data_IF_136333956539
#
_entry.id   IF_136333956539
#
_cell.length_a   1.000
_cell.length_b   1.000
_cell.length_c   1.000
_cell.angle_alpha   90.00
_cell.angle_beta   90.00
_cell.angle_gamma   90.00
#
_symmetry.space_group_name_H-M   'P 1'
#
loop_
_entity.id
_entity.type
_entity.pdbx_description
1 polymer ?
#
# COMPACT_ATOMS: atom_id res chain seq x y z
N UNK A 1 -14.32 -11.80 20.23
CA UNK A 1 -14.57 -10.29 21.15
C UNK A 1 -14.10 -9.54 22.56
N UNK A 2 -13.47 -8.82 22.01
CA UNK A 2 -12.76 -8.01 23.05
C UNK A 2 -13.75 -7.73 24.18
N UNK A 3 -13.58 -8.01 24.87
CA UNK A 3 -14.54 -7.53 26.29
C UNK A 3 -14.02 -6.47 27.07
N UNK A 4 -15.30 -5.27 26.73
CA UNK A 4 -15.22 -4.10 27.36
C UNK A 4 -14.32 -3.47 26.32
N UNK A 5 -14.68 -3.22 25.19
CA UNK A 5 -14.77 -2.55 24.19
C UNK A 5 -15.92 -2.04 23.66
N UNK A 6 -15.90 -0.96 23.47
CA UNK A 6 -17.51 0.00 22.68
C UNK A 6 -16.44 0.34 21.31
N UNK A 7 -16.94 -0.77 20.14
CA UNK A 7 -16.99 0.08 18.80
C UNK A 7 -17.95 1.06 18.31
N UNK A 8 -17.28 2.15 18.43
CA UNK A 8 -18.17 3.45 17.66
C UNK A 8 -17.59 3.03 15.89
N UNK A 9 -18.19 2.43 15.37
CA UNK A 9 -18.02 2.58 13.52
C UNK A 9 -18.78 3.17 13.05
N UNK A 10 -18.18 3.12 11.29
CA UNK A 10 -18.79 4.49 10.69
C UNK A 10 -19.13 6.27 11.41
N UNK A 11 -18.11 6.29 12.23
CA UNK A 11 -18.20 7.75 12.59
C UNK A 11 -16.61 8.54 12.83
N UNK A 12 -16.52 9.61 12.41
CA UNK A 12 -15.42 10.40 11.98
C UNK A 12 -15.11 11.38 13.78
N UNK A 13 -14.21 11.55 14.18
CA UNK A 13 -13.85 12.07 15.77
C UNK A 13 -14.20 13.88 14.92
N UNK A 14 -15.26 14.86 15.26
CA UNK A 14 -15.53 16.02 14.63
C UNK A 14 -14.58 17.03 15.93
N UNK A 15 -14.50 17.02 17.16
CA UNK A 15 -13.79 17.48 18.23
C UNK A 15 -13.35 16.79 19.87
N UNK A 16 -12.54 17.23 19.99
CA UNK A 16 -11.79 16.85 21.27
C UNK A 16 -11.85 18.21 21.88
N UNK A 17 -12.41 17.87 23.25
CA UNK A 17 -12.98 19.04 24.88
C UNK A 17 -11.87 18.54 25.99
N UNK A 18 -11.86 18.97 27.01
CA UNK A 18 -11.98 18.21 28.04
C UNK A 18 -12.84 17.46 28.42
N UNK A 19 -12.12 16.03 28.98
CA UNK A 19 -13.49 15.18 28.99
C UNK A 19 -14.20 14.44 28.34
N UNK A 20 -14.44 15.17 27.02
CA UNK A 20 -15.14 14.47 26.06
C UNK A 20 -14.79 14.94 24.62
N UNK A 21 -15.10 13.20 23.82
CA UNK A 21 -14.82 13.73 22.44
C UNK A 21 -16.35 13.68 21.56
N UNK A 22 -16.41 14.66 20.54
CA UNK A 22 -17.70 14.71 19.39
C UNK A 22 -17.35 13.48 18.92
N UNK A 23 -17.79 12.67 18.24
CA UNK A 23 -18.30 11.91 17.42
C UNK A 23 -19.24 12.22 16.18
N UNK A 24 -19.38 12.00 14.66
CA UNK A 24 -20.71 12.28 13.75
C UNK A 24 -20.04 11.18 13.13
N UNK A 25 -21.59 10.46 13.04
CA UNK A 25 -21.98 8.88 11.79
C UNK A 25 -22.04 10.03 10.66
N UNK A 26 -22.29 9.02 9.63
CA UNK A 26 -22.19 9.04 8.38
C UNK A 26 -23.71 9.90 8.08
N UNK A 27 -24.46 10.00 9.20
CA UNK A 27 -25.77 10.29 8.73
C UNK A 27 -25.63 11.93 9.23
N UNK A 28 -24.47 12.42 9.89
CA UNK A 28 -24.24 13.30 10.31
C UNK A 28 -24.93 13.77 11.63
N UNK A 29 -25.47 12.67 12.28
CA UNK A 29 -25.54 12.99 13.97
C UNK A 29 -24.21 12.62 14.88
N UNK A 30 -24.15 13.87 15.68
CA UNK A 30 -23.41 13.90 16.94
C UNK A 30 -23.74 13.45 17.95
N UNK A 31 -22.49 12.79 18.93
CA UNK A 31 -22.49 11.69 19.79
C UNK A 31 -21.39 12.36 21.03
N UNK A 32 -21.42 12.73 22.18
CA UNK A 32 -20.08 12.96 23.03
C UNK A 32 -20.07 12.11 23.97
N UNK A 33 -18.84 11.64 23.72
CA UNK A 33 -18.39 10.05 24.42
C UNK A 33 -17.08 11.34 25.25
N UNK A 34 -17.33 10.80 26.67
CA UNK A 34 -16.92 10.92 28.42
C UNK A 34 -15.66 10.08 28.03
N UNK A 35 -14.24 10.87 28.12
CA UNK A 35 -13.46 9.98 28.41
C UNK A 35 -12.01 10.31 29.50
N UNK A 36 -11.57 9.95 30.14
CA UNK A 36 -10.36 10.04 31.06
C UNK A 36 -8.98 10.46 30.25
N UNK A 37 -9.06 9.25 29.40
CA UNK A 37 -7.51 9.47 28.81
C UNK A 37 -8.01 9.64 26.90
N UNK A 38 -7.49 10.47 26.46
CA UNK A 38 -7.52 9.94 24.89
C UNK A 38 -5.89 10.02 23.98
N UNK A 39 -6.30 8.35 23.75
CA UNK A 39 -4.81 8.40 22.57
C UNK A 39 -5.38 8.24 21.24
N UNK A 40 -4.94 9.39 20.54
CA UNK A 40 -4.99 9.61 19.52
C UNK A 40 -4.15 8.27 18.48
N UNK A 41 -4.37 7.77 17.65
CA UNK A 41 -3.67 6.85 16.74
C UNK A 41 -4.03 6.70 15.43
N UNK A 42 -3.90 7.69 14.89
CA UNK A 42 -4.41 7.83 13.31
C UNK A 42 -3.95 9.12 12.87
N UNK A 43 -3.77 9.61 11.57
CA UNK A 43 -3.41 10.91 10.80
C UNK A 43 -1.79 10.57 10.85
N UNK A 44 -1.14 10.47 9.75
CA UNK A 44 -0.10 11.02 9.74
C UNK A 44 0.16 12.10 8.30
N UNK A 45 0.98 12.84 9.07
CA UNK A 45 1.61 14.59 8.40
C UNK A 45 2.41 14.71 7.48
N UNK A 46 2.98 15.57 6.79
CA UNK A 46 4.17 15.68 6.09
C UNK A 46 4.90 16.07 7.26
N UNK A 47 6.11 16.00 7.05
CA UNK A 47 7.64 16.63 7.74
C UNK A 47 7.59 17.86 7.26
N UNK A 48 7.93 19.29 7.96
CA UNK A 48 7.96 20.18 7.16
C UNK A 48 9.21 20.30 6.73
N UNK A 49 10.53 19.22 6.83
CA UNK A 49 11.82 18.97 6.19
C UNK A 49 11.01 19.04 4.84
N UNK A 50 10.63 18.10 4.52
CA UNK A 50 10.19 17.61 3.26
C UNK A 50 8.84 18.65 2.44
N UNK A 51 7.81 19.35 2.81
CA UNK A 51 7.52 20.40 2.57
C UNK A 51 8.22 21.31 2.36
N UNK A 52 9.63 22.03 2.78
CA UNK A 52 10.60 22.91 1.92
C UNK A 52 11.56 22.50 0.64
N UNK A 53 11.64 21.09 1.19
CA UNK A 53 11.98 20.57 0.00
C UNK A 53 11.32 20.43 -1.57
N UNK A 54 10.10 19.86 -1.35
CA UNK A 54 8.87 20.25 -2.13
C UNK A 54 8.88 21.34 -2.94
N UNK A 55 9.09 22.76 -2.06
CA UNK A 55 8.84 24.02 -2.74
C UNK A 55 10.16 24.45 -3.56
N UNK A 56 11.24 23.58 -3.35
CA UNK A 56 12.14 23.97 -4.13
C UNK A 56 12.51 23.32 -5.59
N UNK A 57 12.36 21.92 -5.05
CA UNK A 57 12.51 20.74 -5.89
C UNK A 57 11.23 20.74 -7.07
N UNK A 58 11.76 20.91 -8.52
CA UNK A 58 10.82 20.97 -9.55
C UNK A 58 10.21 19.52 -10.03
N UNK A 59 8.94 19.57 -10.38
CA UNK A 59 8.01 17.99 -10.29
C UNK A 59 7.32 17.30 -9.30
N UNK A 60 7.36 18.14 -7.85
CA UNK A 60 6.92 17.70 -6.55
C UNK A 60 5.53 18.17 -6.58
N UNK A 61 5.02 17.10 -6.92
CA UNK A 61 2.81 17.40 -6.52
C UNK A 61 2.22 17.26 -5.85
N UNK A 62 3.46 15.74 -5.14
CA UNK A 62 2.61 14.80 -4.40
C UNK A 62 1.91 15.84 -2.96
N UNK A 63 0.81 15.54 -2.78
CA UNK A 63 0.85 16.37 -1.38
C UNK A 63 0.96 15.79 0.35
N UNK A 64 1.81 14.62 0.29
CA UNK A 64 2.16 14.49 1.68
C UNK A 64 3.25 14.07 1.83
N UNK A 65 4.07 13.67 0.39
CA UNK A 65 5.37 12.74 0.76
C UNK A 65 6.39 13.61 -0.60
N UNK A 66 7.74 13.29 -0.58
CA UNK A 66 8.60 13.43 -2.07
C UNK A 66 7.82 12.56 -3.19
N UNK A 67 8.18 13.00 -4.51
CA UNK A 67 8.56 12.12 -5.49
C UNK A 67 9.14 11.47 -6.05
N UNK A 68 9.65 9.99 -6.00
CA UNK A 68 10.80 9.39 -6.43
C UNK A 68 10.71 8.86 -7.96
N UNK A 69 11.47 8.93 -8.40
CA UNK A 69 11.46 7.70 -9.79
C UNK A 69 11.23 5.94 -9.15
N UNK A 70 11.29 4.78 -9.75
CA UNK A 70 11.64 3.74 -9.85
C UNK A 70 12.79 3.36 -8.79
N UNK A 71 13.66 3.82 -8.93
CA UNK A 71 14.85 3.70 -8.60
C UNK A 71 15.06 4.74 -6.68
N UNK A 72 14.26 5.12 -6.43
CA UNK A 72 13.86 5.71 -4.98
C UNK A 72 14.69 7.17 -5.15
N UNK A 73 14.91 7.68 -6.30
CA UNK A 73 15.91 9.29 -6.50
C UNK A 73 14.82 9.78 -6.63
N UNK A 74 14.82 11.41 -5.94
CA UNK A 74 13.62 12.15 -5.76
C UNK A 74 14.23 12.51 -7.23
N UNK A 75 12.62 13.28 -7.52
CA UNK A 75 12.88 13.89 -9.00
C UNK A 75 12.72 15.67 -8.69
N UNK A 76 13.54 15.88 -10.02
CA UNK A 76 14.06 17.50 -10.15
C UNK A 76 15.18 17.76 -9.17
N UNK A 77 15.99 16.31 -8.10
CA UNK A 77 17.36 16.72 -7.63
C UNK A 77 18.50 16.21 -8.42
N UNK A 78 18.56 16.16 -9.77
CA UNK A 78 19.23 15.52 -10.94
C UNK A 78 20.00 14.49 -10.48
N UNK A 79 19.61 13.69 -9.74
CA UNK A 79 19.90 12.44 -9.35
C UNK A 79 20.93 12.55 -7.98
N UNK A 80 21.11 13.44 -7.36
CA UNK A 80 21.78 13.69 -6.06
C UNK A 80 20.94 13.44 -4.54
N UNK A 81 20.07 13.19 -4.73
CA UNK A 81 19.01 13.16 -3.40
C UNK A 81 18.18 11.90 -3.54
N UNK A 82 17.88 10.64 -2.35
CA UNK A 82 17.27 9.37 -2.34
C UNK A 82 16.31 9.65 -1.46
N UNK A 83 15.00 9.30 -1.59
CA UNK A 83 14.47 9.25 0.08
C UNK A 83 13.17 8.16 -0.12
N UNK A 84 13.11 7.75 0.95
CA UNK A 84 11.96 6.35 1.07
C UNK A 84 11.45 6.63 2.16
N UNK A 85 10.41 5.20 3.04
CA UNK A 85 9.48 5.35 3.72
C UNK A 85 8.86 6.25 3.46
N UNK A 86 7.70 6.74 4.87
CA UNK A 86 6.84 7.70 4.82
C UNK A 86 6.94 8.96 4.18
N UNK A 87 7.93 9.51 4.12
CA UNK A 87 8.98 10.57 3.36
C UNK A 87 8.84 10.25 1.98
N UNK A 88 8.23 9.41 1.23
CA UNK A 88 8.60 9.57 0.24
C UNK A 88 7.27 8.89 -0.78
N UNK A 89 6.98 8.70 -2.03
CA UNK A 89 6.40 7.77 -2.99
C UNK A 89 6.87 7.82 -4.35
N UNK A 90 6.86 6.84 -4.77
CA UNK A 90 7.19 6.38 -6.14
C UNK A 90 5.76 7.19 -7.10
N UNK A 91 6.40 7.55 -7.89
CA UNK A 91 6.00 8.07 -8.83
C UNK A 91 5.39 7.04 -9.92
N UNK A 92 4.17 6.81 -10.17
CA UNK A 92 3.55 6.05 -11.02
C UNK A 92 3.04 6.89 -12.08
N UNK A 93 3.65 6.55 -13.29
CA UNK A 93 3.27 7.18 -14.88
C UNK A 93 2.02 6.42 -14.77
N UNK A 94 1.03 7.46 -15.36
CA UNK A 94 -0.38 6.99 -15.65
C UNK A 94 -0.38 6.26 -16.92
N UNK A 95 -0.91 5.33 -16.97
CA UNK A 95 -1.28 4.68 -18.41
C UNK A 95 -2.20 5.35 -19.73
N UNK A 96 -2.68 6.24 -18.47
CA UNK A 96 -4.02 6.72 -19.43
C UNK A 96 -3.56 7.83 -20.15
N UNK A 97 -2.19 8.67 -19.83
CA UNK A 97 -1.10 9.53 -20.32
C UNK A 97 -0.68 9.13 -22.24
N UNK A 98 -0.53 8.24 -22.22
CA UNK A 98 0.09 6.98 -23.29
C UNK A 98 -1.32 6.00 -23.89
N UNK A 99 -2.47 6.43 -23.74
CA UNK A 99 -3.68 5.76 -24.63
C UNK A 99 -3.04 6.16 -26.14
N UNK A 100 -2.88 6.94 -26.78
CA UNK A 100 -2.82 6.89 -28.35
C UNK A 100 -1.67 5.62 -28.35
N UNK A 101 -0.65 5.69 -28.05
CA UNK A 101 0.40 4.90 -28.39
C UNK A 101 -0.07 3.40 -28.00
N UNK A 102 -0.59 3.29 -26.97
CA UNK A 102 -1.24 1.97 -26.32
C UNK A 102 -2.02 0.95 -27.37
N UNK A 103 -2.98 1.89 -27.60
CA UNK A 103 -3.99 1.52 -28.68
C UNK A 103 -3.67 1.01 -29.96
N UNK A 104 -2.77 2.00 -30.59
CA UNK A 104 -2.09 1.49 -31.82
C UNK A 104 -1.02 0.58 -31.74
N UNK A 105 -0.41 0.31 -30.68
CA UNK A 105 -0.05 -0.85 -30.58
C UNK A 105 -0.41 -2.42 -30.20
N UNK A 106 -1.67 -2.19 -29.83
CA UNK A 106 -2.63 -3.14 -29.16
C UNK A 106 -3.61 -3.58 -31.18
N UNK A 107 -4.25 -2.40 -31.30
CA UNK A 107 -4.86 -2.87 -32.44
C UNK A 107 -4.19 -3.11 -33.50
N UNK A 108 -3.81 -4.18 -34.02
CA UNK A 108 -2.81 -5.10 -34.58
C UNK A 108 -3.44 -5.15 -36.15
N UNK A 109 -4.65 -5.61 -35.85
CA UNK A 109 -6.23 -5.71 -37.30
C UNK A 109 -6.34 -4.77 -37.69
N UNK A 110 -6.50 -3.22 -37.26
CA UNK A 110 -5.96 -2.03 -37.64
C UNK A 110 -7.94 -1.73 -37.95
N UNK A 111 -9.02 -2.52 -37.09
CA UNK A 111 -10.59 -2.67 -37.13
C UNK A 111 -10.63 -1.46 -36.59
N UNK A 112 -9.85 -0.38 -35.51
CA UNK A 112 -9.99 0.75 -34.98
C UNK A 112 -10.93 0.44 -33.58
N UNK A 113 -11.04 -0.64 -33.46
CA UNK A 113 -11.15 -1.05 -32.17
C UNK A 113 -10.78 -1.80 -32.02
N UNK A 114 -10.57 -2.54 -30.29
CA UNK A 114 -9.85 -3.97 -29.69
C UNK A 114 -10.82 -4.82 -29.05
N UNK A 115 -10.18 -6.11 -29.83
CA UNK A 115 -11.10 -7.24 -29.30
C UNK A 115 -10.34 -7.69 -27.52
N UNK A 116 -10.65 -8.34 -26.65
CA UNK A 116 -10.62 -8.62 -25.60
C UNK A 116 -9.19 -9.27 -25.52
N UNK A 117 -8.77 -9.90 -26.54
CA UNK A 117 -7.48 -10.57 -26.80
C UNK A 117 -6.39 -9.78 -26.80
N UNK A 118 -6.30 -8.50 -27.90
CA UNK A 118 -5.59 -7.61 -27.97
C UNK A 118 -5.87 -6.77 -26.66
N UNK A 119 -6.46 -6.54 -25.89
CA UNK A 119 -6.58 -5.63 -24.63
C UNK A 119 -6.12 -6.74 -23.38
N UNK A 120 -6.10 -7.83 -23.71
CA UNK A 120 -5.34 -9.07 -22.61
C UNK A 120 -3.65 -8.87 -23.14
N UNK A 121 -3.57 -9.17 -24.40
CA UNK A 121 -1.81 -8.84 -25.00
C UNK A 121 -1.38 -7.77 -24.81
N UNK A 122 -2.07 -6.51 -24.52
CA UNK A 122 -1.81 -4.99 -24.70
C UNK A 122 -1.34 -4.81 -23.20
N UNK A 123 -2.44 -5.19 -22.38
CA UNK A 123 -2.61 -4.90 -20.69
C UNK A 123 -1.01 -5.54 -20.08
N UNK A 124 -0.92 -7.37 -20.43
CA UNK A 124 -0.07 -7.83 -20.16
C UNK A 124 1.67 -7.57 -20.81
N UNK A 125 1.65 -6.78 -21.92
CA UNK A 125 2.43 -6.05 -22.57
C UNK A 125 3.20 -4.80 -21.59
N UNK A 126 2.46 -3.68 -21.49
CA UNK A 126 2.20 -2.52 -21.24
C UNK A 126 2.43 -3.04 -19.29
N UNK A 127 1.96 -4.35 -18.66
CA UNK A 127 2.48 -4.11 -17.59
C UNK A 127 3.76 -4.71 -16.89
N UNK A 128 4.80 -4.47 -18.10
CA UNK A 128 6.09 -4.10 -17.99
C UNK A 128 6.65 -3.07 -17.49
N UNK A 129 5.98 -1.93 -18.21
CA UNK A 129 6.09 -0.17 -17.72
C UNK A 129 5.63 0.00 -16.60
N UNK A 130 4.45 -0.24 -16.77
CA UNK A 130 3.15 0.13 -15.65
C UNK A 130 2.80 -1.19 -15.11
N UNK A 131 3.30 -1.36 -13.84
CA UNK A 131 3.44 -2.58 -13.29
C UNK A 131 1.53 -2.94 -12.43
N UNK A 132 0.75 -1.89 -12.31
CA UNK A 132 -0.54 -2.04 -11.99
C UNK A 132 -1.50 -2.41 -12.98
N UNK A 133 -1.05 -2.44 -14.35
CA UNK A 133 -1.93 -2.93 -15.39
C UNK A 133 -1.96 -4.38 -15.38
N UNK A 134 -0.81 -5.36 -14.39
CA UNK A 134 -0.62 -6.52 -14.36
C UNK A 134 -1.59 -7.52 -13.70
N UNK A 135 -2.11 -6.94 -12.74
CA UNK A 135 -3.35 -7.58 -11.99
C UNK A 135 -4.53 -7.22 -12.55
N UNK A 136 -4.76 -6.08 -13.29
CA UNK A 136 -5.80 -6.04 -14.01
C UNK A 136 -5.80 -7.50 -15.49
N UNK A 137 -4.25 -7.30 -15.96
CA UNK A 137 -4.12 -8.55 -16.71
C UNK A 137 -4.31 -10.05 -16.21
N UNK A 138 -4.06 -10.42 -15.20
CA UNK A 138 -4.54 -11.66 -14.22
C UNK A 138 -6.24 -11.70 -14.00
N UNK A 139 -6.76 -10.82 -13.77
CA UNK A 139 -8.04 -10.88 -13.71
C UNK A 139 -8.94 -11.10 -15.39
N UNK A 140 -8.52 -11.00 -16.05
CA UNK A 140 -9.16 -11.18 -17.89
C UNK A 140 -8.70 -12.81 -17.88
N UNK A 141 -7.47 -13.00 -17.80
CA UNK A 141 -7.12 -14.45 -17.64
C UNK A 141 -7.62 -15.57 -16.94
N UNK A 142 -8.29 -15.21 -15.64
CA UNK A 142 -8.88 -16.30 -14.59
C UNK A 142 -10.32 -17.09 -15.21
N UNK A 143 -10.61 -16.59 -16.29
CA UNK A 143 -12.03 -17.27 -16.79
C UNK A 143 -12.67 -18.76 -17.22
N UNK A 144 -11.36 -19.48 -16.20
CA UNK A 144 -11.84 -20.76 -16.23
C UNK A 144 -11.63 -21.67 -15.05
N UNK A 145 -11.36 -20.65 -14.16
CA UNK A 145 -11.50 -21.57 -12.52
C UNK A 145 -12.93 -21.46 -11.48
N UNK A 146 -13.05 -22.65 -10.82
CA UNK A 146 -14.49 -22.53 -9.89
C UNK A 146 -14.45 -21.24 -8.95
N UNK A 147 -13.55 -20.73 -8.95
CA UNK A 147 -13.66 -19.87 -8.10
C UNK A 147 -14.43 -18.21 -8.22
N UNK A 148 -15.03 -18.06 -9.32
CA UNK A 148 -15.88 -17.34 -9.78
C UNK A 148 -17.09 -17.51 -8.76
N UNK A 149 -17.28 -18.75 -8.11
CA UNK A 149 -18.60 -18.20 -6.55
C UNK A 149 -18.02 -17.95 -5.45
N UNK A 150 -16.73 -18.01 -5.02
CA UNK A 150 -16.15 -17.46 -3.68
C UNK A 150 -15.97 -16.30 -3.73
N UNK A 151 -15.60 -15.75 -4.98
CA UNK A 151 -15.09 -13.90 -5.32
C UNK A 151 -16.76 -13.54 -5.26
N UNK A 152 -17.73 -13.81 -5.98
CA UNK A 152 -19.40 -13.70 -5.73
C UNK A 152 -19.71 -13.38 -4.31
N UNK A 153 -19.30 -14.72 -3.15
CA UNK A 153 -19.62 -14.42 -1.94
C UNK A 153 -19.00 -13.61 -1.22
N UNK A 154 -17.59 -12.68 -1.54
CA UNK A 154 -16.97 -11.56 -1.18
C UNK A 154 -17.85 -10.91 -1.57
N UNK A 155 -18.23 -10.33 -2.60
CA UNK A 155 -18.43 -9.11 -3.14
C UNK A 155 -20.19 -8.61 -3.07
N UNK A 156 -20.66 -9.68 -1.74
CA UNK A 156 -21.86 -9.40 -1.83
C UNK A 156 -22.54 -8.22 -0.23
N UNK A 157 -21.24 -8.08 0.07
CA UNK A 157 -20.93 -7.04 1.31
C UNK A 157 -19.93 -5.87 1.23
N UNK A 158 -19.92 -5.45 0.28
CA UNK A 158 -18.22 -4.41 0.24
C UNK A 158 -18.94 -3.58 -1.25
N UNK A 159 -20.14 -2.94 -1.08
CA UNK A 159 -20.45 -1.64 -1.88
C UNK A 159 -19.64 -0.35 -1.39
N UNK A 160 -18.34 -0.59 -1.62
CA UNK A 160 -17.52 1.12 -1.89
C UNK A 160 -16.04 0.36 -1.88
N UNK A 161 -15.35 0.61 -3.20
CA UNK A 161 -13.76 1.04 -3.53
C UNK A 161 -13.28 -0.46 -3.75
N UNK A 162 -12.60 -1.01 -4.66
CA UNK A 162 -11.87 -1.68 -5.09
C UNK A 162 -12.60 -2.87 -5.54
N UNK A 163 -13.38 -2.57 -7.04
CA UNK A 163 -13.50 -4.29 -7.83
C UNK A 163 -13.08 -3.56 -9.39
N UNK A 164 -12.11 -4.34 -9.71
CA UNK A 164 -11.97 -4.01 -10.88
C UNK A 164 -12.80 -3.78 -12.18
N UNK A 165 -12.72 -2.81 -12.61
CA UNK A 165 -13.76 -1.60 -13.72
C UNK A 165 -14.33 -3.19 -15.11
N UNK A 166 -13.20 -4.39 -15.20
CA UNK A 166 -13.54 -5.44 -16.08
C UNK A 166 -14.81 -6.53 -15.59
N UNK A 167 -15.00 -6.56 -14.69
CA UNK A 167 -16.24 -7.66 -14.11
C UNK A 167 -17.28 -7.67 -15.02
N UNK A 168 -17.62 -6.43 -16.07
CA UNK A 168 -18.74 -6.06 -16.68
C UNK A 168 -18.60 -6.50 -18.26
N UNK A 169 -17.51 -6.85 -18.82
CA UNK A 169 -17.23 -7.04 -20.12
C UNK A 169 -17.94 -8.44 -20.69
N UNK A 170 -18.39 -8.36 -21.83
CA UNK A 170 -19.14 -9.58 -22.17
C UNK A 170 -17.94 -10.14 -23.33
N UNK A 171 -17.97 -11.32 -23.01
CA UNK A 171 -17.08 -11.92 -24.55
C UNK A 171 -16.71 -11.30 -26.08
N UNK A 172 -17.49 -10.72 -26.32
CA UNK A 172 -17.58 -10.29 -27.88
C UNK A 172 -17.62 -9.19 -27.71
N UNK A 173 -17.18 -8.19 -26.63
CA UNK A 173 -17.21 -6.77 -26.45
C UNK A 173 -16.03 -6.15 -27.51
N UNK A 174 -16.15 -5.01 -28.08
CA UNK A 174 -15.11 -4.42 -29.05
C UNK A 174 -15.26 -3.08 -28.61
N UNK A 175 -13.88 -2.75 -27.86
CA UNK A 175 -13.78 -1.54 -27.45
C UNK A 175 -13.05 -0.63 -28.23
N UNK A 176 -13.79 0.52 -28.26
CA UNK A 176 -13.41 2.19 -29.17
C UNK A 176 -12.46 2.92 -28.39
N UNK A 177 -11.32 3.49 -28.92
CA UNK A 177 -10.51 3.96 -28.23
C UNK A 177 -11.25 5.00 -27.19
N UNK A 178 -11.90 5.56 -27.45
CA UNK A 178 -12.80 6.55 -26.17
C UNK A 178 -13.01 5.57 -24.94
N UNK A 179 -13.41 4.50 -25.37
CA UNK A 179 -13.80 3.19 -24.29
C UNK A 179 -12.32 2.88 -23.64
N UNK A 180 -11.49 2.54 -24.26
CA UNK A 180 -10.21 2.02 -24.16
C UNK A 180 -9.33 2.89 -23.06
N UNK A 181 -9.35 4.11 -23.38
CA UNK A 181 -9.41 5.57 -22.48
C UNK A 181 -9.95 5.81 -21.09
N UNK A 182 -11.24 5.88 -21.20
CA UNK A 182 -11.40 5.05 -19.93
C UNK A 182 -11.58 4.42 -19.06
N UNK A 183 -11.15 3.19 -19.66
CA UNK A 183 -11.13 1.81 -18.85
C UNK A 183 -9.53 2.48 -18.38
N UNK A 184 -8.82 2.78 -18.79
CA UNK A 184 -7.19 3.21 -18.30
C UNK A 184 -7.29 4.21 -17.28
N UNK A 185 -8.17 5.51 -17.35
CA UNK A 185 -8.76 5.95 -16.27
C UNK A 185 -9.02 5.68 -14.95
N UNK A 186 -9.75 4.43 -15.32
CA UNK A 186 -10.66 3.92 -14.20
C UNK A 186 -9.57 3.22 -13.72
N UNK A 187 -8.95 2.12 -14.26
CA UNK A 187 -7.56 2.08 -13.49
C UNK A 187 -6.30 2.76 -13.03
N UNK A 188 -6.55 3.81 -13.79
CA UNK A 188 -5.27 4.68 -12.88
C UNK A 188 -5.78 5.55 -11.82
N UNK A 189 -7.21 5.39 -11.95
CA UNK A 189 -7.86 6.25 -10.47
C UNK A 189 -7.32 5.38 -9.16
N UNK A 190 -7.25 4.00 -9.51
CA UNK A 190 -7.30 2.98 -8.64
C UNK A 190 -5.63 3.19 -8.33
N UNK A 191 -4.48 3.68 -9.01
CA UNK A 191 -3.30 3.47 -8.22
C UNK A 191 -3.12 4.53 -7.11
N UNK A 192 -2.44 3.51 -5.92
CA UNK A 192 -2.12 3.78 -4.69
C UNK A 192 -0.72 3.72 -4.48
N UNK A 193 -0.44 4.58 -3.82
CA UNK A 193 1.22 5.15 -2.84
C UNK A 193 1.53 3.84 -2.13
N UNK A 194 2.29 2.88 -2.11
CA UNK A 194 2.68 1.97 -1.26
C UNK A 194 2.43 2.24 0.25
N UNK A 195 1.78 1.51 1.39
CA UNK A 195 1.44 1.89 2.41
C UNK A 195 2.64 2.47 3.28
N UNK A 196 2.13 3.28 4.15
CA UNK A 196 2.69 4.06 5.12
C UNK A 196 3.21 3.06 5.89
N UNK A 197 4.34 1.92 5.57
CA UNK A 197 4.55 0.72 6.57
C UNK A 197 5.99 0.56 7.25
N UNK A 198 6.35 0.06 8.10
CA UNK A 198 7.74 -0.69 8.33
C UNK A 198 7.97 -1.13 7.47
N UNK A 199 7.64 -2.33 6.93
CA UNK A 199 7.98 -3.47 6.27
C UNK A 199 7.85 -2.66 5.04
N UNK A 200 7.54 -1.27 4.13
CA UNK A 200 7.67 -0.91 3.04
C UNK A 200 9.42 -0.27 3.21
N UNK A 201 9.40 0.25 4.44
CA UNK A 201 10.15 1.38 4.60
C UNK A 201 12.05 0.61 4.67
N UNK A 202 11.70 -1.07 5.32
CA UNK A 202 12.96 -1.79 5.58
C UNK A 202 13.18 -2.12 4.01
N UNK A 203 12.41 -2.19 3.60
CA UNK A 203 12.71 -3.28 1.91
C UNK A 203 13.08 -2.21 1.19
N UNK A 204 12.75 -0.85 0.89
CA UNK A 204 13.44 0.13 0.72
C UNK A 204 14.68 0.55 0.80
N UNK A 205 14.64 0.21 2.22
CA UNK A 205 16.23 1.00 2.91
C UNK A 205 17.32 -0.09 2.42
N UNK A 206 17.12 -1.61 2.22
CA UNK A 206 17.56 -2.86 2.26
C UNK A 206 17.80 -2.37 0.55
N UNK A 207 17.33 -1.87 -0.39
CA UNK A 207 17.61 -2.01 -1.80
C UNK A 207 18.24 -0.34 -2.24
N UNK A 208 17.99 0.31 -1.54
CA UNK A 208 19.49 1.72 -1.47
C UNK A 208 20.39 1.06 -1.16
N UNK A 209 20.85 0.11 -0.02
CA UNK A 209 21.87 0.00 0.21
C UNK A 209 22.32 -0.85 -0.42
N UNK A 210 21.79 -2.14 -0.96
CA UNK A 210 22.57 -2.76 -2.74
C UNK A 210 22.67 -1.32 -3.44
N UNK A 211 22.30 -0.94 -3.85
CA UNK A 211 22.60 0.13 -5.04
C UNK A 211 24.61 0.51 -4.51
N UNK A 212 24.11 1.41 -3.46
CA UNK A 212 25.40 2.09 -2.18
C UNK A 212 26.44 0.20 -2.64
N UNK A 213 26.58 -0.69 -2.31
CA UNK A 213 27.30 -1.45 -2.23
C UNK A 213 27.89 -1.75 -3.48
N UNK A 214 26.44 -1.93 -4.47
CA UNK A 214 27.01 -1.83 -6.45
C UNK A 214 27.65 -1.04 -6.82
N UNK A 215 27.97 0.14 -6.58
CA UNK A 215 28.34 0.97 -6.47
C UNK A 215 27.99 2.26 -7.61
N UNK A 216 26.68 1.78 -7.86
CA UNK A 216 25.14 2.36 -8.85
C UNK A 216 25.32 3.85 -8.65
N UNK A 217 25.17 4.07 -6.46
CA UNK A 217 25.56 5.11 -6.23
C UNK A 217 26.66 6.10 -5.48
N UNK A 218 27.33 6.53 -6.46
CA UNK A 218 28.90 7.26 -6.59
C UNK A 218 28.67 8.76 -6.65
N UNK A 219 29.79 9.57 -6.15
CA UNK A 219 30.29 10.86 -5.75
C UNK A 219 30.21 12.01 -6.88
N UNK A 220 30.81 13.10 -6.93
CA UNK A 220 29.70 14.58 -7.62
C UNK A 220 29.84 14.21 -8.63
N UNK A 221 28.51 14.61 -9.72
CA UNK A 221 27.62 15.09 -10.60
C UNK A 221 28.95 14.75 -11.76
N UNK A 222 28.76 13.26 -11.55
CA UNK A 222 28.91 13.09 -13.66
C UNK A 222 27.64 12.12 -13.63
N UNK A 223 26.75 12.97 -14.58
CA UNK A 223 25.43 12.67 -14.99
C UNK A 223 25.07 11.24 -15.60
N UNK A 224 24.06 10.99 -14.12
CA UNK A 224 24.50 9.18 -13.84
C UNK A 224 23.72 8.51 -14.71
N UNK A 225 24.54 7.63 -15.09
CA UNK A 225 24.43 6.94 -16.09
C UNK A 225 23.34 5.84 -15.73
N UNK A 226 22.15 6.42 -16.47
CA UNK A 226 20.72 5.35 -16.42
C UNK A 226 21.12 3.89 -15.15
N UNK A 227 21.40 4.23 -13.88
CA UNK A 227 21.53 3.05 -13.08
C UNK A 227 21.95 1.61 -13.84
N UNK A 228 22.91 1.85 -14.44
CA UNK A 228 23.44 0.75 -15.94
C UNK A 228 23.06 -0.29 -14.95
N UNK A 229 21.73 -1.08 -15.57
CA UNK A 229 21.34 -2.66 -15.76
C UNK A 229 20.16 -2.80 -14.41
N UNK A 230 20.64 -1.78 -12.93
CA UNK A 230 19.81 -2.14 -12.12
C UNK A 230 18.29 -2.54 -12.04
N UNK A 231 18.00 -2.95 -11.33
CA UNK A 231 16.18 -3.46 -11.42
C UNK A 231 15.42 -2.44 -10.37
N UNK A 232 14.36 -2.21 -10.91
CA UNK A 232 13.50 -1.12 -10.26
C UNK A 232 13.06 -1.40 -9.10
N UNK A 233 12.49 -0.58 -7.99
CA UNK A 233 12.29 -1.41 -6.63
C UNK A 233 10.89 -1.61 -6.88
N UNK A 234 10.60 -3.10 -6.25
CA UNK A 234 9.67 -3.94 -6.39
C UNK A 234 9.18 -4.10 -4.88
N UNK A 235 8.15 -3.54 -4.29
CA UNK A 235 7.56 -4.03 -3.13
C UNK A 235 7.04 -5.41 -3.08
N UNK A 236 7.52 -6.10 -2.31
CA UNK A 236 6.94 -7.84 -1.59
C UNK A 236 6.30 -7.35 -0.46
N UNK A 237 4.51 -7.74 -0.65
CA UNK A 237 3.95 -7.88 0.37
C UNK A 237 4.11 -9.28 1.15
N UNK A 238 4.38 -9.04 2.88
CA UNK A 238 4.80 -10.42 3.53
C UNK A 238 3.48 -10.56 4.23
N UNK A 239 1.93 -9.79 4.04
CA UNK A 239 0.95 -9.94 5.13
C UNK A 239 1.46 -8.91 5.93
N UNK A 240 -0.16 -8.71 6.76
CA UNK A 240 -0.04 -8.01 7.90
C UNK A 240 -0.93 -8.53 9.20
N UNK A 241 -0.69 -8.07 10.21
CA UNK A 241 -0.50 -8.58 11.70
C UNK A 241 -1.60 -7.51 12.72
N UNK A 242 -2.59 -8.11 13.50
CA UNK A 242 -3.05 -7.28 14.39
C UNK A 242 -2.79 -7.86 15.64
N UNK A 243 -2.55 -8.09 16.82
CA UNK A 243 -2.95 -8.00 17.87
C UNK A 243 -3.96 -7.54 18.47
N UNK A 244 -5.25 -8.38 18.77
CA UNK A 244 -6.19 -7.87 19.67
C UNK A 244 -6.52 -8.20 20.87
N UNK A 245 -5.88 -8.64 21.61
CA UNK A 245 -5.83 -8.51 22.65
C UNK A 245 -6.35 -10.58 23.65
N UNK A 246 -6.29 -10.64 24.96
CA UNK A 246 -6.10 -11.86 25.35
C UNK A 246 -5.95 -12.71 25.04
N UNK A 247 -4.15 -12.76 24.59
CA UNK A 247 -3.69 -13.43 23.53
C UNK A 247 -3.91 -14.09 22.30
N UNK A 248 -4.63 -13.18 21.48
CA UNK A 248 -5.45 -13.31 20.23
C UNK A 248 -4.80 -12.59 19.18
N UNK A 249 -4.65 -12.72 18.30
CA UNK A 249 -4.34 -12.17 17.04
C UNK A 249 -4.90 -11.97 15.94
N UNK A 250 -4.54 -11.52 14.61
CA UNK A 250 -5.35 -11.74 13.67
C UNK A 250 -4.25 -11.42 12.61
N UNK A 251 -4.05 -12.61 11.38
CA UNK A 251 -3.09 -12.11 10.33
C UNK A 251 -3.56 -12.68 9.24
N UNK A 252 -3.13 -12.06 8.45
CA UNK A 252 -4.13 -12.05 6.75
C UNK A 252 -2.05 -12.30 5.83
N UNK A 253 -2.27 -13.32 5.62
CA UNK A 253 -1.15 -14.13 5.17
C UNK A 253 -1.38 -14.64 3.51
N UNK A 254 -0.45 -13.52 2.12
CA UNK A 254 -0.68 -13.92 1.24
C UNK A 254 -0.73 -15.31 0.90
N UNK A 255 -1.71 -15.23 0.17
CA UNK A 255 -1.87 -16.55 -0.82
C UNK A 255 -2.84 -17.62 0.48
N UNK A 256 -2.78 -17.60 1.89
CA UNK A 256 -2.96 -18.39 2.94
C UNK A 256 -4.85 -17.97 3.04
N UNK A 257 -4.67 -16.67 3.33
CA UNK A 257 -6.27 -15.71 3.96
C UNK A 257 -5.56 -15.33 5.26
N UNK A 258 -6.57 -15.36 5.52
CA UNK A 258 -6.84 -14.88 7.40
C UNK A 258 -7.01 -15.53 8.11
N UNK A 259 -6.08 -15.38 9.42
CA UNK A 259 -5.49 -17.01 10.55
C UNK A 259 -6.39 -15.79 11.43
N UNK A 260 -6.64 -16.41 12.78
CA UNK A 260 -7.05 -15.83 13.16
C UNK A 260 -7.01 -16.56 15.25
N UNK A 261 -7.32 -15.95 16.34
CA UNK A 261 -7.10 -16.46 17.39
C UNK A 261 -6.05 -16.99 18.04
N UNK A 262 -5.85 -17.45 19.41
CA UNK A 262 -4.94 -17.32 19.90
C UNK A 262 -3.60 -18.37 19.88
N UNK A 263 -3.57 -19.23 18.27
CA UNK A 263 -2.67 -19.59 17.64
C UNK A 263 -1.87 -18.73 16.71
N UNK A 264 -2.70 -18.03 16.16
CA UNK A 264 -2.26 -16.26 15.45
C UNK A 264 -1.56 -15.75 16.53
N UNK A 265 -1.73 -15.59 17.90
CA UNK A 265 -1.11 -14.57 18.81
C UNK A 265 0.39 -15.07 19.20
N UNK A 266 0.31 -16.58 19.45
CA UNK A 266 1.40 -17.05 19.33
C UNK A 266 2.54 -16.58 18.01
N UNK A 267 2.16 -16.96 17.07
CA UNK A 267 3.04 -16.41 15.65
C UNK A 267 3.75 -14.87 16.18
N UNK A 268 2.39 -14.20 15.98
CA UNK A 268 2.58 -12.79 16.45
C UNK A 268 3.45 -12.40 16.96
N UNK A 269 3.20 -13.13 18.18
CA UNK A 269 4.32 -12.37 19.32
C UNK A 269 5.81 -13.37 18.84
N UNK A 270 6.01 -14.11 18.52
CA UNK A 270 7.22 -14.90 17.73
C UNK A 270 8.02 -14.25 17.34
N UNK A 271 6.58 -13.83 15.86
CA UNK A 271 7.53 -12.65 15.06
C UNK A 271 7.96 -11.71 15.61
N UNK A 272 7.15 -10.72 16.00
CA UNK A 272 7.48 -9.23 16.87
C UNK A 272 8.70 -9.55 17.47
N UNK A 273 8.57 -10.76 18.81
CA UNK A 273 10.31 -10.65 19.22
C UNK A 273 11.58 -11.23 18.08
N UNK A 274 11.46 -11.90 16.87
CA UNK A 274 12.89 -12.21 16.74
C UNK A 274 12.86 -11.23 15.26
N UNK A 275 11.73 -10.04 15.01
CA UNK A 275 11.81 -9.04 14.03
C UNK A 275 12.78 -8.02 15.13
N UNK A 276 12.94 -8.11 15.96
CA UNK A 276 14.11 -7.01 16.96
C UNK A 276 15.47 -6.94 16.63
N UNK A 277 16.01 -6.20 16.16
CA UNK A 277 17.53 -5.71 15.34
C UNK A 277 18.45 -6.57 16.47
N UNK A 278 18.50 -6.32 17.42
CA UNK A 278 19.42 -7.26 18.63
C UNK A 278 19.19 -8.42 19.23
N UNK A 279 19.80 -8.94 19.50
CA UNK A 279 19.79 -10.10 20.30
C UNK A 279 19.33 -9.93 22.03
N UNK A 280 20.40 -8.39 22.32
CA UNK A 280 19.90 -8.04 23.46
C UNK A 280 18.45 -8.13 23.50
N UNK A 281 17.87 -7.02 22.37
CA UNK A 281 15.78 -6.74 22.25
C UNK A 281 15.58 -8.07 22.40
N UNK A 282 16.02 -9.05 21.49
CA UNK A 282 15.23 -10.16 21.67
C UNK A 282 15.34 -10.49 22.99
N UNK A 283 16.29 -11.18 24.09
CA UNK A 283 16.27 -11.45 24.92
C UNK A 283 15.36 -10.69 26.00
N UNK A 284 15.39 -9.29 25.63
CA UNK A 284 14.75 -8.51 26.98
C UNK A 284 12.95 -8.61 26.62
N UNK A 285 12.37 -8.87 25.09
CA UNK A 285 11.21 -8.62 25.06
C UNK A 285 10.83 -10.53 25.34
N UNK A 286 11.24 -11.30 25.00
CA UNK A 286 11.43 -12.67 25.45
C UNK A 286 11.05 -12.78 27.08
N UNK A 287 12.02 -12.01 27.89
CA UNK A 287 11.99 -12.20 29.06
C UNK A 287 10.48 -11.34 29.96
N UNK A 288 10.33 -10.39 29.07
CA UNK A 288 9.21 -9.36 29.58
C UNK A 288 7.95 -10.02 29.52
N UNK A 289 7.80 -10.94 28.40
CA UNK A 289 6.57 -11.92 28.11
C UNK A 289 6.48 -12.56 29.59
N UNK A 290 7.51 -13.32 30.10
CA UNK A 290 7.51 -14.54 30.88
C UNK A 290 7.02 -13.68 32.20
N UNK A 291 7.60 -12.76 31.97
CA UNK A 291 7.48 -11.45 33.39
C UNK A 291 6.24 -11.17 33.48
N UNK A 292 5.83 -10.87 32.28
CA UNK A 292 4.08 -10.46 32.47
C UNK A 292 3.23 -11.64 32.67
N UNK A 293 3.08 -12.48 32.07
CA UNK A 293 2.81 -14.23 32.20
C UNK A 293 2.78 -14.50 33.76
N UNK A 294 3.84 -14.15 34.57
CA UNK A 294 3.68 -15.13 35.91
C UNK A 294 3.59 -14.02 36.47
N UNK A 295 4.12 -12.43 36.84
CA UNK A 295 3.70 -11.70 37.70
C UNK A 295 2.61 -10.55 37.17
N UNK A 296 2.37 -10.52 36.12
CA UNK A 296 1.75 -9.30 35.37
C UNK A 296 2.33 -8.35 35.28
N UNK A 297 1.43 -7.13 34.32
CA UNK A 297 1.69 -5.93 34.13
C UNK A 297 2.46 -5.29 35.25
N UNK A 298 3.90 -4.77 35.59
CA UNK A 298 4.00 -3.57 36.52
C UNK A 298 3.78 -2.57 35.69
N UNK A 299 2.83 -1.47 36.60
CA UNK A 299 2.52 -0.75 36.52
C UNK A 299 2.44 0.80 37.55
N UNK A 300 3.87 0.14 38.04
CA UNK A 300 3.89 1.32 39.15
C UNK A 300 4.58 3.09 37.72
N UNK A 301 4.65 3.75 39.00
CA UNK A 301 5.07 4.98 38.21
C UNK A 301 6.05 5.44 39.06
N UNK A 302 7.40 5.23 38.96
CA UNK A 302 8.69 5.50 39.07
C UNK A 302 9.31 6.09 38.88
#
# INVERSE_FOLDING_TARGET
MCRGIDLVLNSRVASVRDGYVTVVNKAGQEQEIKFGACVWATGIAMNPLVKQLQEVLPGQTHFRSLLTDEFLRVKGSDGSIWAFGDAATIDQPKAVEYVDRLFEQADKDKSGALSIEELKDILNEASKEFSHLAEHAQVLEAKNTPLRGLVRAFAADAAAANTSPLSTVEEDTVLTKEQFKELLQKIDSGLRALPATAQVAKQQGEYIAELLVQGHITGPAAAAPALGGSKPFRYFHKGSLAYVGSDKAVMDVPKLGPIFGTGAGLLWKSYETFAQISLRNQLLVATDWVRTKVFGRDISRF
#
